data_IF_311612012692
#
_entry.id   IF_311612012692
#
_cell.length_a   1.000
_cell.length_b   1.000
_cell.length_c   1.000
_cell.angle_alpha   90.00
_cell.angle_beta   90.00
_cell.angle_gamma   90.00
#
_symmetry.space_group_name_H-M   'P 1'
#
loop_
_entity.id
_entity.type
_entity.pdbx_description
1 polymer ?
#
# COMPACT_ATOMS: atom_id res chain seq x y z
N UNK A 1 -18.91 39.44 78.73
CA UNK A 1 -18.74 38.01 78.50
C UNK A 1 -19.60 38.37 76.92
N UNK A 2 -18.60 38.62 76.05
CA UNK A 2 -18.06 37.89 75.17
C UNK A 2 -19.20 37.29 74.17
N UNK A 3 -19.80 37.04 72.82
CA UNK A 3 -20.02 36.75 71.76
C UNK A 3 -20.09 37.66 70.71
N UNK A 4 -18.62 37.73 70.07
CA UNK A 4 -18.20 38.36 69.07
C UNK A 4 -16.97 37.65 68.57
N UNK A 5 -17.53 36.23 68.63
CA UNK A 5 -16.11 35.42 67.32
C UNK A 5 -16.70 34.09 66.92
N UNK A 6 -16.34 33.90 65.85
CA UNK A 6 -16.42 32.79 65.02
C UNK A 6 -17.84 32.84 63.96
N UNK A 7 -17.56 34.03 63.32
CA UNK A 7 -18.47 34.15 61.77
C UNK A 7 -17.60 34.95 61.00
N UNK A 8 -16.27 33.93 61.04
CA UNK A 8 -15.37 35.20 60.00
C UNK A 8 -14.34 33.75 59.16
N UNK A 9 -14.63 32.37 59.24
CA UNK A 9 -13.86 31.70 58.67
C UNK A 9 -14.22 30.89 57.58
N UNK A 10 -15.50 30.77 57.70
CA UNK A 10 -15.81 29.42 56.55
C UNK A 10 -15.79 29.85 55.10
N UNK A 11 -16.01 31.08 54.75
CA UNK A 11 -15.67 31.93 53.67
C UNK A 11 -14.27 32.62 53.43
N UNK A 12 -13.99 32.32 53.70
CA UNK A 12 -12.52 32.27 53.99
C UNK A 12 -11.26 31.08 53.36
N UNK A 13 -11.91 30.30 53.73
CA UNK A 13 -11.46 28.57 52.85
C UNK A 13 -12.25 28.53 51.35
N UNK A 14 -13.17 28.91 51.38
CA UNK A 14 -13.76 28.19 50.12
C UNK A 14 -13.63 29.63 48.92
N UNK A 15 -12.66 30.78 49.50
CA UNK A 15 -11.94 31.61 48.77
C UNK A 15 -10.46 31.31 48.27
N UNK A 16 -10.34 30.33 48.81
CA UNK A 16 -8.21 30.03 48.69
C UNK A 16 -8.63 28.83 48.76
N UNK A 17 -9.13 27.82 47.79
CA UNK A 17 -9.12 27.05 46.54
C UNK A 17 -8.88 27.46 45.24
N UNK A 18 -7.67 27.99 45.73
CA UNK A 18 -7.04 29.32 44.25
C UNK A 18 -7.43 28.06 43.02
N UNK A 19 -7.99 28.74 42.30
CA UNK A 19 -7.99 27.67 40.53
C UNK A 19 -6.13 27.81 40.43
N UNK A 20 -5.92 26.49 40.99
CA UNK A 20 -3.85 26.19 40.58
C UNK A 20 -3.97 26.18 39.16
N UNK A 21 -3.14 26.80 38.43
CA UNK A 21 -2.53 26.33 37.10
C UNK A 21 -2.34 24.98 36.46
N UNK A 22 -1.94 24.20 37.58
CA UNK A 22 -1.78 22.88 37.30
C UNK A 22 -3.05 22.41 37.09
N UNK A 23 -3.93 22.53 37.75
CA UNK A 23 -5.26 21.55 37.98
C UNK A 23 -5.66 21.94 36.34
N UNK A 24 -5.83 23.26 36.29
CA UNK A 24 -6.45 23.52 34.82
C UNK A 24 -5.75 22.74 33.61
N UNK A 25 -4.56 22.72 33.83
CA UNK A 25 -3.39 22.47 32.51
C UNK A 25 -3.74 20.27 32.81
N UNK A 26 -4.35 20.28 33.68
CA UNK A 26 -4.63 18.42 33.96
C UNK A 26 -5.65 18.56 33.46
N UNK A 27 -6.58 19.84 33.66
CA UNK A 27 -7.83 19.49 33.22
C UNK A 27 -8.65 19.73 31.53
N UNK A 28 -7.01 20.54 30.91
CA UNK A 28 -7.08 20.81 29.43
C UNK A 28 -6.98 19.79 28.84
N UNK A 29 -5.45 18.71 29.21
CA UNK A 29 -5.08 17.22 28.81
C UNK A 29 -6.17 16.49 28.79
N UNK A 30 -6.90 16.38 29.77
CA UNK A 30 -7.82 15.75 30.02
C UNK A 30 -9.13 15.41 29.11
N UNK A 31 -9.08 16.96 28.65
CA UNK A 31 -10.16 17.70 27.71
C UNK A 31 -9.86 17.21 26.34
N UNK A 32 -8.81 17.54 26.19
CA UNK A 32 -8.58 17.22 25.01
C UNK A 32 -8.55 15.66 23.95
N UNK A 33 -7.48 14.99 24.97
CA UNK A 33 -7.30 13.64 24.95
C UNK A 33 -8.54 12.60 25.43
N UNK A 34 -8.89 11.88 24.30
CA UNK A 34 -10.53 10.94 24.81
C UNK A 34 -9.54 9.42 25.04
N UNK A 35 -8.55 8.96 24.67
CA UNK A 35 -7.88 7.73 24.68
C UNK A 35 -6.36 7.94 24.81
N UNK A 36 -5.95 6.92 25.42
CA UNK A 36 -4.00 6.32 25.07
C UNK A 36 -3.50 6.55 23.69
N UNK A 37 -4.06 5.94 22.46
CA UNK A 37 -3.92 5.95 21.32
C UNK A 37 -4.50 7.47 20.23
N UNK A 38 -4.94 8.65 21.00
CA UNK A 38 -5.48 9.88 20.50
C UNK A 38 -4.63 11.07 20.08
N UNK A 39 -4.07 10.55 19.12
CA UNK A 39 -3.01 11.17 18.18
C UNK A 39 -3.54 12.48 17.71
N UNK A 40 -4.58 12.36 17.60
CA UNK A 40 -5.44 13.48 17.19
C UNK A 40 -5.19 14.62 18.85
N UNK A 41 -5.94 14.31 19.61
CA UNK A 41 -5.87 14.86 20.62
C UNK A 41 -4.75 15.16 21.75
N UNK A 42 -3.48 14.11 21.09
CA UNK A 42 -2.13 14.71 21.74
C UNK A 42 -1.48 15.76 21.03
N UNK A 43 -1.94 15.86 19.43
CA UNK A 43 -1.29 17.31 18.87
C UNK A 43 -2.24 18.47 19.12
N UNK A 44 -3.41 18.21 19.45
CA UNK A 44 -3.98 19.02 19.62
C UNK A 44 -3.85 19.51 21.02
N UNK A 45 -3.60 19.00 22.06
CA UNK A 45 -3.21 19.32 23.17
C UNK A 45 -1.72 19.91 23.20
N UNK A 46 -0.54 19.58 21.93
CA UNK A 46 0.72 20.33 22.14
C UNK A 46 0.29 21.38 21.05
N UNK A 47 -0.83 21.78 20.41
CA UNK A 47 -0.89 23.12 19.87
C UNK A 47 -1.55 24.56 20.90
N UNK A 48 -2.37 23.69 21.70
CA UNK A 48 -3.05 24.42 23.17
C UNK A 48 -1.25 25.19 23.97
N UNK A 49 -0.48 24.11 24.15
CA UNK A 49 0.68 24.58 25.20
C UNK A 49 1.01 25.40 23.91
N UNK A 50 1.79 25.27 22.68
CA UNK A 50 2.16 26.17 21.75
C UNK A 50 1.66 27.66 22.19
N UNK A 51 0.49 27.96 22.11
CA UNK A 51 -0.11 28.87 22.04
C UNK A 51 -0.42 29.51 23.42
N UNK A 52 -0.34 28.45 24.60
CA UNK A 52 -0.55 29.21 26.02
C UNK A 52 1.16 30.07 26.02
N UNK A 53 2.38 29.27 25.57
CA UNK A 53 3.44 29.49 25.45
C UNK A 53 3.50 31.46 24.48
N UNK A 54 2.79 31.28 23.39
CA UNK A 54 3.29 32.61 22.40
C UNK A 54 2.42 33.73 23.05
N UNK A 55 1.15 32.94 23.73
CA UNK A 55 0.51 34.08 24.62
C UNK A 55 1.33 34.78 25.83
N UNK A 56 2.11 33.98 26.93
CA UNK A 56 2.81 34.47 27.86
C UNK A 56 4.03 35.30 27.01
N UNK A 57 4.40 35.29 25.75
CA UNK A 57 5.54 35.73 24.93
C UNK A 57 4.98 37.03 24.71
N UNK A 58 3.74 37.02 23.90
CA UNK A 58 3.18 38.03 24.00
C UNK A 58 2.49 39.21 24.99
N UNK A 59 2.13 38.91 26.01
CA UNK A 59 2.00 39.19 27.56
C UNK A 59 2.77 40.21 27.82
N UNK A 60 4.17 39.29 27.63
CA UNK A 60 5.35 39.85 28.37
C UNK A 60 5.97 41.08 27.42
N UNK A 61 5.53 41.17 26.39
CA UNK A 61 5.64 42.55 25.47
C UNK A 61 4.91 43.90 25.68
N UNK A 62 3.39 43.24 25.61
CA UNK A 62 2.69 44.17 26.07
C UNK A 62 2.23 44.75 27.77
N UNK A 63 3.25 44.29 28.79
CA UNK A 63 3.54 44.51 29.61
C UNK A 63 4.83 44.93 30.64
N UNK A 64 5.47 45.47 29.64
CA UNK A 64 7.04 45.87 30.26
C UNK A 64 7.77 44.85 30.73
N UNK A 65 7.54 43.86 30.11
CA UNK A 65 8.43 42.36 30.82
C UNK A 65 8.01 41.87 31.18
N UNK A 66 6.66 42.17 32.20
CA UNK A 66 6.00 41.52 33.55
C UNK A 66 5.07 40.19 32.83
N UNK A 67 5.68 39.13 33.74
CA UNK A 67 5.21 37.47 33.16
C UNK A 67 3.61 37.85 34.05
N UNK A 68 2.44 37.54 33.39
CA UNK A 68 1.32 36.94 33.33
C UNK A 68 1.40 36.30 34.99
N UNK A 69 0.78 36.95 35.97
CA UNK A 69 0.25 35.83 37.17
C UNK A 69 -0.61 34.73 37.33
N UNK A 70 -0.44 33.67 38.04
CA UNK A 70 -1.66 32.76 38.08
C UNK A 70 -2.99 32.58 37.82
N UNK A 71 -3.62 33.81 38.02
CA UNK A 71 -4.89 34.01 37.66
C UNK A 71 -5.21 34.55 36.31
N UNK A 72 -3.90 35.30 36.43
CA UNK A 72 -4.41 35.66 34.19
C UNK A 72 -4.52 34.39 33.65
N UNK A 73 -3.29 33.47 34.17
CA UNK A 73 -3.04 32.61 32.95
C UNK A 73 -4.24 31.10 33.69
N UNK A 74 -4.24 31.56 34.21
CA UNK A 74 -5.95 30.34 34.48
C UNK A 74 -6.56 31.04 33.58
N UNK A 75 -7.27 32.70 33.76
CA UNK A 75 -8.14 32.88 32.98
C UNK A 75 -8.40 32.42 31.20
N UNK A 76 -7.20 32.59 31.08
CA UNK A 76 -6.74 32.32 29.63
C UNK A 76 -6.57 30.83 28.96
N UNK A 77 -6.26 29.65 30.01
CA UNK A 77 -6.30 28.40 29.96
C UNK A 77 -7.47 28.33 30.20
N UNK A 78 -8.67 28.70 30.81
CA UNK A 78 -10.52 28.21 30.95
C UNK A 78 -10.65 28.39 29.72
N UNK A 79 -10.58 29.23 28.67
CA UNK A 79 -10.98 29.28 27.47
C UNK A 79 -10.54 28.05 26.54
N UNK A 80 -9.83 27.34 27.31
CA UNK A 80 -9.13 26.20 26.21
C UNK A 80 -10.33 25.20 26.49
N UNK A 81 -10.76 25.11 27.74
CA UNK A 81 -11.85 23.97 27.94
C UNK A 81 -13.54 24.50 27.15
N UNK A 82 -13.35 24.78 26.03
CA UNK A 82 -14.11 25.12 25.00
C UNK A 82 -14.50 24.48 24.13
N UNK A 83 -15.22 23.59 23.68
CA UNK A 83 -16.31 22.45 23.09
C UNK A 83 -15.57 23.09 21.26
N UNK A 84 -15.86 24.53 21.06
CA UNK A 84 -15.18 25.44 19.87
C UNK A 84 -13.90 25.06 19.81
N UNK A 85 -13.74 25.32 20.43
CA UNK A 85 -11.64 25.66 20.38
C UNK A 85 -11.14 24.12 20.57
N UNK A 86 -12.11 23.50 21.61
CA UNK A 86 -11.40 21.59 21.38
C UNK A 86 -11.46 21.37 20.04
N UNK A 87 -12.23 21.51 19.01
CA UNK A 87 -12.93 20.90 17.88
C UNK A 87 -12.06 21.53 16.83
N UNK A 88 -11.97 23.42 17.14
CA UNK A 88 -10.83 23.96 16.52
C UNK A 88 -9.45 22.98 16.70
N UNK A 89 -8.88 23.22 17.32
CA UNK A 89 -7.30 22.41 17.22
C UNK A 89 -7.45 20.91 16.95
N UNK A 90 -8.14 20.38 17.03
CA UNK A 90 -8.74 18.83 16.98
C UNK A 90 -8.43 18.71 15.06
N UNK A 91 -9.49 19.66 14.63
CA UNK A 91 -9.31 20.10 13.16
C UNK A 91 -7.88 20.29 12.41
N UNK A 92 -6.92 21.35 13.34
CA UNK A 92 -5.98 21.75 12.87
C UNK A 92 -4.82 20.48 12.96
N UNK A 93 -4.85 19.67 14.35
CA UNK A 93 -4.15 18.89 14.78
C UNK A 93 -4.20 17.71 13.30
N UNK A 94 -5.89 17.44 13.00
CA UNK A 94 -6.21 16.42 11.78
C UNK A 94 -5.71 16.54 10.58
N UNK A 95 -5.39 18.09 10.12
CA UNK A 95 -4.99 18.66 9.07
C UNK A 95 -3.53 18.98 8.69
N UNK A 96 -2.72 18.75 10.21
CA UNK A 96 -1.38 18.30 10.30
C UNK A 96 -1.04 17.39 10.00
N UNK A 97 -1.40 16.00 10.48
CA UNK A 97 -1.22 14.46 10.74
C UNK A 97 -1.57 14.13 8.99
N UNK A 98 -2.32 14.35 8.52
CA UNK A 98 -2.86 14.79 7.10
C UNK A 98 -1.71 14.81 6.15
N UNK A 99 -1.51 15.86 5.79
CA UNK A 99 -0.14 16.59 5.42
C UNK A 99 0.61 15.90 5.71
N UNK A 100 1.01 15.31 6.85
CA UNK A 100 2.18 14.98 7.10
C UNK A 100 2.42 13.38 6.37
N UNK A 101 1.00 12.62 6.76
CA UNK A 101 0.92 11.40 5.39
C UNK A 101 1.21 11.64 4.36
N UNK A 102 0.61 12.57 3.63
CA UNK A 102 0.57 12.75 1.92
C UNK A 102 2.19 12.96 2.00
N UNK A 103 3.10 13.77 2.44
CA UNK A 103 4.20 14.17 2.29
C UNK A 103 5.01 12.85 2.81
N UNK A 104 4.71 12.03 3.64
CA UNK A 104 5.40 10.42 3.60
C UNK A 104 5.12 9.58 2.62
N UNK A 105 3.61 9.87 2.10
CA UNK A 105 3.53 8.65 0.96
C UNK A 105 3.67 9.29 -0.15
N UNK A 106 3.85 10.55 -0.50
CA UNK A 106 4.68 11.03 -2.11
C UNK A 106 5.95 10.69 -1.98
N UNK A 107 6.82 10.71 -0.93
CA UNK A 107 8.05 10.15 -0.42
C UNK A 107 8.62 9.47 -1.05
N UNK A 108 7.34 8.20 -0.09
CA UNK A 108 8.06 6.89 -0.28
C UNK A 108 7.12 6.03 -1.99
N UNK A 109 6.37 7.20 -2.51
CA UNK A 109 5.79 6.36 -3.88
C UNK A 109 6.88 6.04 -5.10
N UNK A 110 8.35 6.59 -5.29
CA UNK A 110 9.54 5.93 -6.05
C UNK A 110 9.41 4.27 -5.66
N UNK A 111 9.59 4.21 -4.36
CA UNK A 111 9.82 2.73 -3.72
C UNK A 111 8.57 1.62 -4.15
N UNK A 112 7.55 2.44 -3.86
CA UNK A 112 5.83 1.34 -4.39
C UNK A 112 6.53 1.30 -5.78
N UNK A 113 6.68 2.05 -6.59
CA UNK A 113 6.43 2.47 -8.14
C UNK A 113 8.11 1.09 -8.31
N UNK A 114 9.27 1.13 -7.55
CA UNK A 114 9.90 0.45 -8.28
C UNK A 114 9.89 -1.20 -7.70
N UNK A 115 9.35 -1.36 -6.30
CA UNK A 115 8.72 -2.99 -6.32
C UNK A 115 7.86 -3.56 -7.04
N UNK A 116 6.77 -2.74 -7.63
CA UNK A 116 5.53 -2.90 -8.58
C UNK A 116 6.35 -3.34 -10.06
N UNK A 117 7.45 -2.52 -9.98
CA UNK A 117 7.82 -2.73 -11.57
C UNK A 117 8.69 -4.03 -11.65
N UNK A 118 9.37 -3.98 -10.60
CA UNK A 118 10.00 -5.63 -10.76
C UNK A 118 8.95 -6.35 -10.62
N UNK A 119 8.18 -6.90 -9.88
CA UNK A 119 7.01 -7.84 -9.92
C UNK A 119 6.21 -8.03 -11.31
N UNK A 120 6.06 -6.81 -12.08
CA UNK A 120 5.25 -6.93 -13.29
C UNK A 120 6.71 -7.41 -14.50
N UNK A 121 8.28 -6.44 -14.31
CA UNK A 121 8.87 -7.49 -15.16
C UNK A 121 9.33 -8.59 -14.70
N UNK A 122 9.70 -9.26 -14.07
CA UNK A 122 9.56 -10.85 -13.64
C UNK A 122 8.68 -11.53 -14.11
N UNK A 123 7.19 -10.97 -13.93
CA UNK A 123 6.07 -11.83 -14.36
C UNK A 123 6.09 -11.55 -16.25
N UNK A 124 6.94 -10.86 -16.73
CA UNK A 124 7.00 -10.73 -18.48
C UNK A 124 7.79 -11.29 -18.25
N UNK A 125 8.91 -11.72 -17.93
CA UNK A 125 9.94 -12.43 -18.16
C UNK A 125 10.26 -13.83 -17.98
N UNK A 126 9.04 -13.95 -17.55
CA UNK A 126 8.64 -15.77 -17.11
C UNK A 126 7.61 -15.84 -17.78
N UNK A 127 6.80 -15.21 -18.70
CA UNK A 127 5.87 -15.23 -20.24
C UNK A 127 6.69 -15.30 -21.62
N UNK A 128 7.78 -14.69 -21.21
CA UNK A 128 8.72 -14.66 -22.47
C UNK A 128 9.62 -15.53 -22.42
N UNK A 129 10.18 -16.37 -20.96
CA UNK A 129 10.71 -17.22 -21.24
C UNK A 129 9.93 -19.26 -21.62
N UNK A 130 8.45 -19.15 -21.26
CA UNK A 130 8.00 -20.20 -21.79
C UNK A 130 7.20 -19.61 -23.21
N UNK A 131 7.23 -18.62 -23.70
CA UNK A 131 6.78 -18.56 -25.10
C UNK A 131 7.97 -18.76 -26.21
N UNK A 132 9.44 -18.36 -25.33
CA UNK A 132 10.61 -18.88 -26.48
C UNK A 132 10.91 -20.44 -25.87
N UNK A 133 10.28 -21.00 -24.60
CA UNK A 133 10.48 -22.73 -24.98
C UNK A 133 9.53 -23.08 -25.87
N UNK A 134 8.34 -22.65 -26.16
CA UNK A 134 7.46 -23.15 -26.68
C UNK A 134 7.72 -23.12 -28.34
N UNK A 135 8.35 -21.67 -28.66
CA UNK A 135 8.52 -21.92 -30.22
C UNK A 135 9.51 -22.54 -30.64
N UNK A 136 10.67 -22.47 -29.96
CA UNK A 136 11.71 -23.43 -30.06
C UNK A 136 11.16 -24.81 -30.02
N UNK A 137 10.25 -25.96 -29.34
CA UNK A 137 10.01 -26.64 -29.13
C UNK A 137 9.00 -27.10 -30.17
N UNK A 138 8.36 -26.23 -31.17
CA UNK A 138 7.45 -25.86 -32.42
C UNK A 138 8.15 -26.32 -33.69
N UNK A 139 9.95 -25.64 -33.54
CA UNK A 139 10.62 -25.73 -34.61
C UNK A 139 10.87 -26.79 -34.56
N UNK A 140 11.31 -27.55 -33.64
CA UNK A 140 12.17 -29.02 -33.48
C UNK A 140 11.28 -30.10 -33.82
N UNK A 141 9.60 -30.00 -33.19
CA UNK A 141 8.77 -30.35 -34.09
C UNK A 141 8.59 -30.79 -36.00
N UNK A 142 8.73 -29.00 -36.15
CA UNK A 142 8.65 -29.18 -37.77
C UNK A 142 9.41 -29.68 -38.59
N UNK A 143 10.85 -29.85 -38.19
CA UNK A 143 12.03 -30.36 -38.83
C UNK A 143 11.65 -31.64 -39.00
N UNK A 144 11.36 -32.54 -37.85
CA UNK A 144 11.19 -33.95 -37.83
C UNK A 144 10.35 -34.25 -38.67
N UNK A 145 8.92 -33.47 -38.84
CA UNK A 145 7.90 -34.19 -39.58
C UNK A 145 8.55 -33.85 -40.93
N UNK A 146 9.42 -33.03 -41.47
CA UNK A 146 9.60 -32.53 -42.66
C UNK A 146 11.25 -34.07 -43.06
N UNK A 147 11.56 -34.60 -42.07
CA UNK A 147 12.49 -35.40 -42.40
C UNK A 147 11.53 -36.99 -42.91
N UNK A 148 10.86 -37.11 -41.88
CA UNK A 148 9.59 -38.15 -42.36
C UNK A 148 8.93 -38.13 -43.59
N UNK A 149 8.71 -36.73 -44.15
CA UNK A 149 7.63 -36.52 -45.16
C UNK A 149 8.88 -37.09 -46.24
N UNK A 150 9.86 -36.50 -46.37
CA UNK A 150 11.17 -36.82 -46.88
C UNK A 150 11.23 -38.11 -47.22
N UNK A 151 11.94 -39.26 -46.46
CA UNK A 151 11.89 -40.32 -46.34
C UNK A 151 10.75 -40.93 -47.18
N UNK A 152 9.18 -40.57 -47.14
CA UNK A 152 8.34 -41.24 -47.15
C UNK A 152 8.36 -41.17 -48.81
N UNK A 153 9.01 -39.75 -49.15
CA UNK A 153 8.75 -40.05 -50.58
C UNK A 153 9.84 -40.10 -51.38
N UNK A 154 10.89 -40.37 -50.53
CA UNK A 154 12.41 -41.31 -51.06
C UNK A 154 11.28 -42.74 -51.41
N UNK A 155 10.96 -43.17 -50.12
CA UNK A 155 10.24 -44.66 -50.56
C UNK A 155 9.79 -44.88 -51.67
N UNK A 156 8.42 -44.02 -51.42
CA UNK A 156 7.71 -44.10 -52.89
C UNK A 156 8.43 -43.62 -54.25
N UNK A 157 9.33 -43.04 -54.52
CA UNK A 157 9.63 -42.68 -55.53
C UNK A 157 10.81 -44.31 -56.04
N UNK A 158 11.39 -44.75 -54.89
CA UNK A 158 12.33 -46.05 -54.90
C UNK A 158 11.30 -47.10 -55.30
N UNK A 159 10.00 -47.32 -54.82
CA UNK A 159 8.97 -48.31 -54.88
C UNK A 159 8.00 -47.99 -56.42
N UNK A 160 8.26 -46.45 -56.37
CA UNK A 160 7.73 -46.62 -58.19
C UNK A 160 8.62 -46.89 -59.00
N UNK A 161 10.18 -46.60 -58.95
CA UNK A 161 11.13 -46.69 -60.23
C UNK A 161 11.37 -48.50 -60.01
N UNK A 162 11.14 -49.08 -58.65
CA UNK A 162 11.24 -50.77 -58.96
C UNK A 162 9.63 -51.36 -59.70
N UNK A 163 8.57 -50.66 -59.41
CA UNK A 163 6.92 -50.93 -60.10
C UNK A 163 7.45 -50.96 -61.38
N UNK A 164 8.28 -50.17 -61.98
CA UNK A 164 8.37 -49.80 -64.03
C UNK A 164 9.77 -50.54 -63.91
N UNK A 165 10.57 -50.93 -63.57
CA UNK A 165 11.53 -51.63 -63.87
C UNK A 165 11.43 -53.12 -64.19
N UNK A 166 10.40 -53.70 -62.63
CA UNK A 166 9.79 -54.68 -62.56
C UNK A 166 8.69 -54.97 -63.22
N UNK A 167 8.11 -54.14 -64.46
CA UNK A 167 6.75 -54.13 -64.99
C UNK A 167 6.64 -55.44 -66.39
N UNK A 168 8.24 -55.64 -66.56
CA UNK A 168 7.79 -56.93 -67.72
C UNK A 168 7.69 -57.87 -66.51
N UNK A 169 8.35 -57.83 -65.88
CA UNK A 169 8.40 -59.57 -64.89
C UNK A 169 7.38 -59.76 -64.58
N UNK A 170 6.59 -58.85 -63.73
CA UNK A 170 5.21 -58.81 -63.15
C UNK A 170 4.42 -59.40 -63.82
N UNK A 171 4.02 -59.01 -64.92
CA UNK A 171 3.18 -58.87 -66.21
C UNK A 171 3.07 -60.31 -67.19
N UNK A 172 4.94 -60.81 -67.05
CA UNK A 172 4.90 -61.86 -67.68
C UNK A 172 4.63 -63.38 -66.98
N UNK A 173 5.13 -62.96 -65.44
CA UNK A 173 4.69 -63.76 -64.56
C UNK A 173 3.37 -64.05 -64.04
N UNK A 174 2.51 -62.98 -64.39
CA UNK A 174 0.88 -62.98 -63.96
C UNK A 174 0.57 -63.70 -65.19
N UNK A 175 1.05 -63.51 -66.62
CA UNK A 175 0.20 -63.94 -67.74
C UNK A 175 0.71 -65.29 -68.06
N UNK A 176 1.88 -65.69 -67.68
CA UNK A 176 2.01 -67.42 -67.09
C UNK A 176 1.25 -68.17 -66.15
N UNK A 177 1.11 -67.30 -65.42
CA UNK A 177 -0.07 -68.05 -64.22
C UNK A 177 -1.22 -68.45 -64.70
N UNK A 178 -1.59 -66.93 -65.55
CA UNK A 178 -3.34 -67.20 -66.14
C UNK A 178 -3.16 -68.15 -67.21
N UNK A 179 -2.27 -67.98 -68.12
CA UNK A 179 -1.87 -69.02 -68.86
C UNK A 179 -1.71 -70.52 -68.35
N UNK A 180 -1.16 -71.15 -67.48
CA UNK A 180 -1.45 -72.24 -66.65
C UNK A 180 -2.22 -72.49 -65.94
N UNK A 181 -2.88 -71.79 -65.65
CA UNK A 181 -4.57 -71.92 -65.16
C UNK A 181 -5.77 -72.41 -66.94
N UNK A 182 -5.76 -71.49 -67.67
CA UNK A 182 -6.27 -71.92 -68.70
C UNK A 182 -6.03 -73.30 -69.53
N UNK A 183 -5.05 -73.63 -69.46
CA UNK A 183 -4.28 -74.67 -69.92
C UNK A 183 -5.40 -75.83 -69.32
N UNK A 184 -5.78 -76.11 -68.20
CA UNK A 184 -5.90 -76.72 -66.63
C UNK A 184 -7.98 -76.95 -66.97
N UNK A 185 -8.40 -76.88 -68.10
CA UNK A 185 -9.63 -76.62 -68.11
C UNK A 185 -9.87 -77.65 -69.56
#
# INVERSE_FOLDING_TARGET
MIHEFLAGNENSQLRANGINANDITEAVLEFYIESEDDLIGLLAYALYERQKRDFVVSYRKRNAGRSPNEAELAAVSSNYLSTDLRNTLRDRASQILSSYAETYVEAMEPDIRLAAVNSDALRRAREIETSVKKRLGFWRQVRAGFIVILLLLLLLSAAAIAAVFFRSDIVDAWNALMAAITLRT
#
